data_IF_265039884494
#
_entry.id   IF_265039884494
#
_cell.length_a   1.000
_cell.length_b   1.000
_cell.length_c   1.000
_cell.angle_alpha   90.00
_cell.angle_beta   90.00
_cell.angle_gamma   90.00
#
_symmetry.space_group_name_H-M   'P 1'
#
loop_
_entity.id
_entity.type
_entity.pdbx_description
1 polymer ?
#
# COMPACT_ATOMS: atom_id res chain seq x y z
N UNK A 1 13.39 5.69 24.05
CA UNK A 1 12.33 5.73 23.46
C UNK A 1 11.14 6.46 24.17
N UNK A 2 10.47 7.74 23.93
CA UNK A 2 9.50 8.07 24.40
C UNK A 2 8.10 7.04 23.78
N UNK A 3 6.97 6.79 24.04
CA UNK A 3 6.02 5.90 23.53
C UNK A 3 5.71 6.78 22.78
N UNK A 4 5.22 5.85 21.61
CA UNK A 4 3.85 6.33 20.80
C UNK A 4 2.62 6.52 21.51
N UNK A 5 2.32 7.51 21.11
CA UNK A 5 1.12 8.27 21.82
C UNK A 5 -0.32 6.79 21.49
N UNK A 6 -0.49 6.57 22.64
CA UNK A 6 -1.77 4.88 22.37
C UNK A 6 -2.86 5.81 21.59
N UNK A 7 -3.26 6.71 21.56
CA UNK A 7 -4.46 7.29 20.72
C UNK A 7 -4.35 7.51 19.47
N UNK A 8 -3.36 7.06 18.65
CA UNK A 8 -2.60 6.52 17.55
C UNK A 8 -3.61 5.41 16.82
N UNK A 9 -3.35 4.78 17.74
CA UNK A 9 -3.96 3.23 17.06
C UNK A 9 -5.71 3.20 17.74
N UNK A 10 -5.77 4.11 17.82
CA UNK A 10 -7.92 3.79 17.90
C UNK A 10 -8.33 3.22 16.97
N UNK A 11 -8.02 3.68 15.52
CA UNK A 11 -9.06 3.29 14.51
C UNK A 11 -8.89 1.53 14.39
N UNK A 12 -10.19 1.46 13.49
CA UNK A 12 -10.74 -0.08 13.19
C UNK A 12 -10.32 -0.49 11.55
N UNK A 13 -9.89 -1.58 11.18
CA UNK A 13 -10.19 -1.89 9.50
C UNK A 13 -11.03 -2.39 9.12
N UNK A 14 -11.80 -2.29 8.13
CA UNK A 14 -13.38 -3.15 7.88
C UNK A 14 -12.95 -5.02 7.55
N UNK A 15 -13.53 -5.59 7.82
CA UNK A 15 -12.56 -6.84 7.39
C UNK A 15 -12.74 -7.06 5.99
N UNK A 16 -13.75 -6.13 5.21
CA UNK A 16 -13.80 -6.26 3.82
C UNK A 16 -11.87 -5.86 3.05
N UNK A 17 -11.73 -4.93 3.62
CA UNK A 17 -10.23 -4.72 3.22
C UNK A 17 -9.01 -5.82 3.54
N UNK A 18 -9.62 -6.68 4.89
CA UNK A 18 -8.43 -7.12 4.99
C UNK A 18 -8.82 -8.64 3.64
N UNK A 19 -9.93 -9.31 3.34
CA UNK A 19 -10.18 -9.76 2.38
C UNK A 19 -10.00 -9.48 1.20
N UNK A 20 -9.84 -8.15 0.32
CA UNK A 20 -9.19 -7.52 -0.14
C UNK A 20 -7.33 -7.60 -0.70
N UNK A 21 -6.61 -7.75 0.52
CA UNK A 21 -5.88 -7.69 0.88
C UNK A 21 -5.08 -9.41 0.65
N UNK A 22 -6.20 -10.11 0.98
CA UNK A 22 -5.59 -11.62 0.95
C UNK A 22 -6.38 -12.31 -0.28
N UNK A 23 -7.12 -11.85 -1.45
CA UNK A 23 -7.28 -12.10 -2.66
C UNK A 23 -6.20 -12.35 -3.43
N UNK A 24 -5.02 -12.27 -3.38
CA UNK A 24 -4.20 -12.82 -4.91
C UNK A 24 -3.11 -14.11 -3.98
N UNK A 25 -3.11 -13.72 -2.34
CA UNK A 25 -2.53 -14.87 -2.01
C UNK A 25 -3.68 -16.29 -2.00
N UNK A 26 -5.06 -15.67 -1.90
CA UNK A 26 -5.98 -16.85 -1.89
C UNK A 26 -5.74 -17.66 -3.03
N UNK A 27 -5.48 -16.94 -4.40
CA UNK A 27 -6.01 -16.97 -5.85
C UNK A 27 -4.07 -17.50 -6.22
N UNK A 28 -3.12 -16.89 -5.30
CA UNK A 28 -1.99 -18.38 -5.91
C UNK A 28 -1.80 -19.69 -4.51
N UNK A 29 -2.97 -19.93 -3.79
CA UNK A 29 -2.90 -21.16 -3.56
C UNK A 29 -2.10 -21.08 -1.80
N UNK A 30 -1.93 -20.04 -1.03
CA UNK A 30 -1.19 -19.84 0.23
C UNK A 30 -2.43 -20.04 1.17
N UNK A 31 -2.46 -20.95 2.47
CA UNK A 31 -3.06 -20.96 3.28
C UNK A 31 -3.23 -19.75 4.15
N UNK A 32 -5.07 -19.16 3.74
CA UNK A 32 -5.28 -18.03 4.56
C UNK A 32 -5.78 -17.89 5.86
N UNK A 33 -6.06 -19.23 6.54
CA UNK A 33 -5.96 -19.28 8.15
C UNK A 33 -4.65 -19.46 8.64
N UNK A 34 -3.56 -19.31 8.38
CA UNK A 34 -2.47 -20.00 8.40
C UNK A 34 -1.78 -17.87 8.34
N UNK A 35 -1.94 -17.32 7.30
CA UNK A 35 -1.90 -15.95 7.43
C UNK A 35 -2.50 -15.14 7.91
N UNK A 36 -3.52 -15.04 8.41
CA UNK A 36 -4.54 -14.46 9.27
C UNK A 36 -4.43 -14.81 10.79
N UNK A 37 -3.60 -15.75 11.16
CA UNK A 37 -3.22 -16.54 12.91
C UNK A 37 -1.96 -15.49 13.35
N UNK A 38 -1.37 -15.93 11.84
CA UNK A 38 0.27 -15.09 12.01
C UNK A 38 -0.09 -13.52 12.43
N UNK A 39 -1.13 -12.83 11.61
CA UNK A 39 -1.54 -11.51 12.04
C UNK A 39 -2.27 -10.86 12.82
N UNK A 40 -2.50 -12.41 14.04
CA UNK A 40 -3.28 -12.17 15.22
C UNK A 40 -4.62 -12.12 14.77
N UNK A 41 -4.96 -12.77 13.25
CA UNK A 41 -6.56 -12.18 12.94
C UNK A 41 -7.54 -13.33 13.17
N UNK A 42 -8.46 -13.51 13.90
CA UNK A 42 -8.89 -14.95 13.80
C UNK A 42 -9.86 -15.27 12.58
N UNK A 43 -9.98 -16.48 11.88
CA UNK A 43 -9.98 -16.73 10.33
C UNK A 43 -11.41 -16.63 10.39
N UNK A 44 -12.54 -16.76 11.50
CA UNK A 44 -13.80 -16.70 11.71
C UNK A 44 -14.68 -15.51 11.22
N UNK A 45 -13.63 -14.21 11.48
CA UNK A 45 -14.00 -12.82 11.18
C UNK A 45 -14.15 -12.73 9.70
N UNK A 46 -13.68 -13.55 8.98
CA UNK A 46 -13.93 -13.27 7.55
C UNK A 46 -15.58 -13.96 6.84
N UNK A 47 -16.18 -14.58 8.05
CA UNK A 47 -17.31 -14.98 7.64
C UNK A 47 -18.36 -14.13 7.77
N UNK A 48 -18.23 -12.87 8.23
CA UNK A 48 -18.98 -11.61 8.74
C UNK A 48 -18.70 -10.13 8.36
N UNK A 49 -19.58 -10.27 7.27
CA UNK A 49 -18.88 -8.64 6.32
C UNK A 49 -18.77 -7.48 7.50
N UNK A 50 -19.56 -7.80 8.65
CA UNK A 50 -19.99 -6.18 9.63
C UNK A 50 -18.49 -6.49 10.74
N UNK A 51 -17.75 -6.77 10.51
CA UNK A 51 -16.74 -7.21 11.63
C UNK A 51 -15.31 -6.29 11.33
N UNK A 52 -14.44 -5.59 11.55
CA UNK A 52 -13.45 -4.63 12.13
C UNK A 52 -12.15 -5.83 12.51
N UNK A 53 -11.18 -5.25 12.10
CA UNK A 53 -10.12 -5.74 13.03
C UNK A 53 -9.51 -4.02 13.43
N UNK A 54 -8.08 -4.59 14.48
CA UNK A 54 -7.35 -3.17 14.68
C UNK A 54 -6.49 -2.75 13.43
N UNK A 55 -5.62 -2.31 13.45
CA UNK A 55 -5.25 -1.08 12.49
C UNK A 55 -3.51 -1.48 12.90
N UNK A 56 -3.26 -2.23 14.11
CA UNK A 56 -2.21 -3.79 14.34
C UNK A 56 -2.50 -4.56 13.32
N UNK A 57 -3.77 -5.32 13.77
CA UNK A 57 -3.43 -6.55 13.28
C UNK A 57 -3.64 -6.32 11.39
N UNK A 58 -4.24 -5.13 11.10
CA UNK A 58 -4.14 -5.24 9.65
C UNK A 58 -2.51 -4.99 9.21
N UNK A 59 -2.20 -3.92 9.73
CA UNK A 59 -0.08 -3.63 9.83
C UNK A 59 0.51 -5.17 9.91
N UNK A 60 0.10 -5.97 10.69
CA UNK A 60 0.79 -7.19 10.86
C UNK A 60 0.25 -8.30 9.43
N UNK A 61 -0.98 -7.84 9.25
CA UNK A 61 -1.30 -9.00 8.04
C UNK A 61 -0.39 -8.73 6.69
N UNK A 62 -0.39 -7.17 6.75
CA UNK A 62 0.61 -6.30 5.13
C UNK A 62 2.36 -7.17 5.47
N UNK A 63 2.52 -7.35 6.92
CA UNK A 63 3.75 -7.78 7.15
C UNK A 63 4.09 -9.40 6.76
N UNK A 64 2.61 -9.89 7.24
CA UNK A 64 3.06 -11.38 6.80
C UNK A 64 3.09 -11.60 5.69
N UNK A 65 2.01 -11.22 4.57
CA UNK A 65 1.71 -11.20 3.05
C UNK A 65 2.93 -11.02 2.55
N UNK A 66 3.88 -10.08 3.02
CA UNK A 66 4.50 -9.37 2.04
C UNK A 66 5.61 -10.50 2.17
N UNK A 67 6.00 -10.72 3.59
CA UNK A 67 6.83 -11.82 3.55
C UNK A 67 6.51 -13.73 3.23
N UNK A 68 5.36 -13.50 3.61
CA UNK A 68 5.29 -15.10 2.80
C UNK A 68 5.03 -15.26 0.77
N UNK A 69 4.66 -13.89 0.62
CA UNK A 69 4.77 -14.12 -1.27
C UNK A 69 5.94 -13.14 -1.64
N UNK A 70 7.16 -12.98 -0.61
CA UNK A 70 7.90 -11.95 -1.07
C UNK A 70 7.93 -11.23 -1.80
N UNK A 71 6.50 -10.37 -1.77
CA UNK A 71 6.16 -9.45 -2.34
C UNK A 71 5.32 -8.21 -2.13
N UNK A 72 5.84 -7.07 -1.34
CA UNK A 72 5.59 -6.12 -1.28
C UNK A 72 4.27 -5.30 -1.88
N UNK A 73 4.22 -5.55 -2.87
CA UNK A 73 2.72 -5.26 -3.54
C UNK A 73 1.32 -6.42 -3.49
N UNK A 74 1.85 -7.47 -2.77
CA UNK A 74 1.12 -8.87 -2.41
C UNK A 74 0.17 -9.42 -4.02
N UNK A 75 0.68 -9.69 -4.86
CA UNK A 75 0.99 -9.98 -6.03
C UNK A 75 -0.40 -8.99 -7.19
N UNK A 76 -0.38 -8.02 -6.75
CA UNK A 76 -1.42 -7.18 -7.40
C UNK A 76 -0.41 -6.20 -9.00
N UNK A 77 0.32 -6.92 -8.81
CA UNK A 77 1.27 -6.51 -10.77
C UNK A 77 2.05 -7.82 -10.93
N UNK A 78 2.04 -7.82 -12.18
CA UNK A 78 2.69 -8.88 -13.15
C UNK A 78 4.12 -9.35 -12.58
N UNK A 79 4.96 -7.97 -12.21
CA UNK A 79 6.04 -8.46 -11.59
C UNK A 79 5.99 -8.26 -9.93
N UNK A 80 6.90 -9.11 -8.72
CA UNK A 80 6.82 -9.01 -7.97
C UNK A 80 7.77 -7.94 -7.02
N UNK A 81 7.21 -6.90 -6.17
CA UNK A 81 7.87 -5.87 -5.69
C UNK A 81 8.59 -6.76 -4.86
N UNK A 82 9.82 -7.62 -4.79
CA UNK A 82 10.51 -7.96 -3.45
C UNK A 82 10.66 -7.67 -2.21
N UNK A 83 10.52 -8.64 -1.39
CA UNK A 83 10.79 -8.04 0.18
C UNK A 83 12.02 -7.21 0.23
N UNK A 84 11.42 -6.01 0.54
CA UNK A 84 12.66 -5.13 0.90
C UNK A 84 13.13 -4.20 -0.16
N UNK A 85 11.98 -4.15 -1.06
CA UNK A 85 12.11 -3.05 -1.87
C UNK A 85 11.63 -1.66 -1.64
N UNK A 86 10.56 -1.38 -0.64
CA UNK A 86 9.88 -0.25 -0.24
C UNK A 86 11.05 0.66 1.07
N UNK A 87 11.65 -0.71 1.78
CA UNK A 87 13.31 -0.25 2.41
C UNK A 87 14.11 0.41 2.19
N UNK A 88 14.47 -0.33 0.71
CA UNK A 88 15.68 0.35 0.00
C UNK A 88 15.53 1.68 -0.24
N UNK A 89 13.90 1.77 -0.96
CA UNK A 89 13.16 3.24 -1.33
C UNK A 89 13.16 4.19 -0.15
N UNK A 90 13.00 3.79 0.96
CA UNK A 90 12.89 5.11 2.04
C UNK A 90 14.22 5.23 2.30
N UNK A 91 15.24 4.92 2.08
CA UNK A 91 16.80 5.03 3.01
C UNK A 91 17.29 5.93 0.99
N UNK A 92 16.74 5.45 0.00
CA UNK A 92 17.20 6.60 -1.18
C UNK A 92 16.89 7.65 -1.24
N UNK A 93 15.38 8.08 -1.27
CA UNK A 93 14.87 8.91 -1.15
C UNK A 93 15.16 10.55 0.25
N UNK A 94 15.45 9.37 1.27
CA UNK A 94 16.41 10.62 2.59
C UNK A 94 17.50 11.82 1.69
N UNK A 95 17.37 11.61 0.46
CA UNK A 95 18.87 12.06 -0.08
C UNK A 95 18.36 13.71 -1.04
N UNK A 96 16.44 13.50 -0.90
CA UNK A 96 16.12 14.32 -1.77
C UNK A 96 16.21 15.92 -1.52
N UNK A 97 16.58 16.41 -2.23
CA UNK A 97 16.87 17.88 -1.82
C UNK A 97 15.39 18.38 -1.62
N UNK A 98 14.79 18.38 -1.92
CA UNK A 98 12.65 18.73 -1.69
C UNK A 98 11.49 17.47 -1.96
N UNK A 99 10.31 17.88 -1.66
CA UNK A 99 9.51 16.88 -1.66
C UNK A 99 9.40 16.48 -2.84
N UNK A 100 9.42 17.81 -4.13
CA UNK A 100 8.82 16.89 -5.67
C UNK A 100 10.08 16.28 -6.02
N UNK A 101 11.64 16.61 -5.78
CA UNK A 101 12.20 15.38 -6.23
C UNK A 101 12.33 14.31 -5.44
N UNK A 102 11.90 14.09 -4.09
CA UNK A 102 11.33 12.56 -3.45
C UNK A 102 10.69 12.20 -4.23
N UNK A 103 8.98 12.66 -4.56
CA UNK A 103 8.29 12.15 -5.32
C UNK A 103 8.40 11.52 -6.56
N UNK A 104 9.34 12.22 -7.49
CA UNK A 104 9.79 11.99 -8.89
C UNK A 104 10.98 10.82 -8.72
N UNK A 105 11.75 10.54 -7.54
CA UNK A 105 12.60 10.09 -7.30
C UNK A 105 11.35 8.33 -6.61
N UNK A 106 10.46 8.40 -6.15
CA UNK A 106 9.61 7.36 -5.23
C UNK A 106 8.50 7.26 -6.77
N UNK A 107 7.99 7.87 -7.53
CA UNK A 107 7.82 7.44 -9.02
C UNK A 107 8.77 6.91 -10.04
N UNK A 108 9.53 6.90 -9.88
CA UNK A 108 10.83 6.16 -11.01
C UNK A 108 10.88 4.84 -10.41
N UNK A 109 11.27 4.82 -9.00
CA UNK A 109 11.34 3.61 -8.44
C UNK A 109 10.22 2.69 -9.21
N UNK A 110 8.96 2.93 -8.40
CA UNK A 110 8.03 2.04 -8.80
C UNK A 110 7.69 1.79 -10.31
N UNK A 111 7.97 2.51 -11.07
CA UNK A 111 7.87 2.63 -12.43
C UNK A 111 8.85 1.59 -13.21
N UNK A 112 10.05 1.34 -12.30
CA UNK A 112 11.17 0.50 -11.98
C UNK A 112 10.86 -1.27 -11.85
N UNK A 113 10.25 -0.93 -10.70
CA UNK A 113 9.90 -2.43 -9.96
C UNK A 113 8.78 -2.59 -10.70
N UNK A 114 7.76 -2.26 -11.24
CA UNK A 114 5.99 -3.11 -11.29
C UNK A 114 5.54 -2.99 -12.94
N UNK A 115 5.67 -3.95 -13.41
CA UNK A 115 5.57 -3.87 -14.89
C UNK A 115 4.18 -3.32 -15.58
N UNK A 116 2.66 -3.39 -14.43
CA UNK A 116 1.66 -3.20 -14.89
C UNK A 116 1.07 -1.44 -14.73
N UNK A 117 1.81 -1.01 -13.52
CA UNK A 117 1.76 0.25 -12.95
C UNK A 117 2.73 1.46 -13.79
N UNK A 118 2.57 2.54 -14.10
CA UNK A 118 3.46 3.65 -14.46
C UNK A 118 2.79 4.55 -14.33
N UNK A 119 3.41 5.39 -13.44
CA UNK A 119 3.39 7.01 -12.89
C UNK A 119 3.96 7.83 -13.31
N UNK A 120 3.22 9.55 -13.50
CA UNK A 120 4.54 10.70 -13.73
C UNK A 120 3.44 11.66 -12.63
N UNK A 121 4.46 12.57 -12.96
CA UNK A 121 3.43 14.22 -11.73
C UNK A 121 4.32 14.97 -12.62
N UNK A 122 3.35 16.10 -12.26
CA UNK A 122 3.43 17.61 -13.05
C UNK A 122 2.48 18.10 -11.83
N UNK A 123 3.30 19.96 -11.85
CA UNK A 123 2.64 20.72 -10.86
C UNK A 123 1.87 21.74 -11.70
N UNK A 124 0.55 21.70 -11.65
CA UNK A 124 -0.01 23.15 -11.87
C UNK A 124 -0.22 24.04 -10.77
N UNK A 125 -0.38 25.68 -11.19
CA UNK A 125 -1.12 26.11 -10.03
C UNK A 125 0.18 25.52 -8.73
N UNK A 126 -0.76 25.64 -7.49
CA UNK A 126 -0.33 24.92 -5.89
C UNK A 126 -0.76 23.45 -6.09
N UNK A 127 -1.07 22.78 -7.16
CA UNK A 127 -1.28 21.35 -6.82
C UNK A 127 -0.09 20.75 -7.53
N UNK A 128 0.11 19.87 -7.07
CA UNK A 128 0.40 17.97 -8.02
C UNK A 128 -0.31 16.99 -8.22
N UNK A 129 -0.19 16.97 -9.30
CA UNK A 129 -0.54 15.62 -9.94
C UNK A 129 0.07 14.36 -9.69
N UNK A 130 -0.57 13.75 -9.46
CA UNK A 130 -0.19 11.92 -9.89
C UNK A 130 -0.85 11.05 -10.91
N UNK A 131 -0.27 11.65 -11.75
CA UNK A 131 -0.90 10.63 -13.11
C UNK A 131 -0.61 9.18 -13.21
N UNK A 132 -1.47 8.20 -13.08
CA UNK A 132 -1.27 6.64 -12.81
C UNK A 132 -1.95 6.00 -14.24
N UNK A 133 -1.01 5.49 -14.66
CA UNK A 133 -1.53 4.50 -16.11
C UNK A 133 -1.44 2.91 -15.71
N UNK A 134 -2.52 2.27 -15.91
CA UNK A 134 -2.29 0.79 -16.02
C UNK A 134 -1.73 0.06 -17.37
N UNK A 135 -1.21 -0.65 -17.71
CA UNK A 135 -0.37 -1.01 -18.95
C UNK A 135 -1.16 -2.69 -19.89
N UNK A 136 -2.20 -3.40 -19.07
CA UNK A 136 -3.10 -4.24 -19.51
C UNK A 136 -4.10 -4.40 -19.55
N UNK A 137 -4.43 -4.38 -18.54
CA UNK A 137 -5.73 -4.69 -17.99
C UNK A 137 -6.31 -3.99 -16.46
N UNK A 138 -7.61 -3.41 -16.52
CA UNK A 138 -8.08 -2.52 -15.38
C UNK A 138 -7.92 -3.90 -14.21
N UNK A 139 -7.04 -2.67 -12.99
CA UNK A 139 -7.07 -3.54 -11.62
C UNK A 139 -8.19 -3.10 -10.58
N UNK A 140 -8.25 -4.28 -9.98
CA UNK A 140 -9.05 -3.98 -8.92
C UNK A 140 -8.91 -2.65 -8.19
N UNK A 141 -10.07 -1.91 -7.80
CA UNK A 141 -9.73 -0.78 -6.75
C UNK A 141 -8.86 -0.76 -6.23
N UNK A 142 -8.13 -2.03 -4.89
CA UNK A 142 -7.64 -2.04 -3.69
C UNK A 142 -5.92 -1.94 -4.43
N UNK A 143 -5.95 -2.42 -6.02
CA UNK A 143 -4.41 -2.62 -6.32
C UNK A 143 -3.97 -0.56 -6.53
N UNK A 144 -5.07 0.27 -6.80
CA UNK A 144 -4.95 1.27 -6.98
C UNK A 144 -5.17 2.06 -5.59
N UNK A 145 -5.68 1.85 -4.91
CA UNK A 145 -5.35 2.55 -3.51
C UNK A 145 -4.10 2.11 -2.47
N UNK A 146 -4.33 0.71 -2.77
CA UNK A 146 -2.33 0.07 -2.11
C UNK A 146 -1.20 0.93 -2.68
N UNK A 147 -1.03 1.25 -4.31
CA UNK A 147 -0.28 2.57 -5.33
C UNK A 147 -0.51 3.22 -4.76
N UNK A 148 -1.14 4.08 -4.36
CA UNK A 148 -1.25 5.51 -4.18
C UNK A 148 -0.99 5.57 -2.47
N UNK A 149 -1.25 4.24 -1.82
CA UNK A 149 -0.67 4.35 -0.28
C UNK A 149 1.21 4.35 0.41
N UNK A 150 1.35 3.46 -0.62
CA UNK A 150 2.89 3.33 -0.89
C UNK A 150 3.27 4.46 -1.10
N UNK A 151 3.35 5.93 -2.27
CA UNK A 151 3.47 6.76 -2.43
C UNK A 151 3.11 7.65 -1.53
N UNK A 152 1.69 8.04 -1.16
CA UNK A 152 1.32 9.03 0.13
C UNK A 152 1.79 8.61 1.26
N UNK A 153 1.96 7.50 1.38
CA UNK A 153 2.88 6.84 3.09
C UNK A 153 3.94 7.60 3.29
N UNK A 154 4.76 7.12 2.28
CA UNK A 154 6.02 8.10 1.90
C UNK A 154 6.44 9.53 2.22
N UNK A 155 5.70 9.75 1.02
CA UNK A 155 5.49 11.75 1.59
C UNK A 155 5.04 11.97 2.76
N UNK A 156 3.91 11.53 3.49
CA UNK A 156 3.91 12.28 4.88
C UNK A 156 4.77 11.68 6.08
N UNK A 157 5.59 10.61 5.55
CA UNK A 157 6.63 10.04 6.31
C UNK A 157 7.85 11.07 6.31
N UNK A 158 8.25 11.54 4.87
CA UNK A 158 9.53 12.45 4.49
C UNK A 158 9.02 14.04 5.44
N UNK A 159 7.58 14.29 5.27
CA UNK A 159 7.30 15.15 5.53
C UNK A 159 7.58 15.66 7.12
N UNK A 160 7.11 14.36 7.74
CA UNK A 160 6.92 14.18 9.55
C UNK A 160 5.23 15.01 9.77
N UNK A 161 4.58 14.44 8.63
CA UNK A 161 3.13 15.72 8.77
C UNK A 161 2.32 14.56 7.57
N UNK A 162 1.11 15.03 7.98
CA UNK A 162 -0.15 14.76 6.84
C UNK A 162 0.31 15.07 5.78
N UNK A 163 0.27 14.84 4.44
CA UNK A 163 -0.21 15.50 3.08
C UNK A 163 -1.71 15.22 2.97
N UNK A 164 -1.88 16.43 2.44
CA UNK A 164 -3.31 16.59 2.24
C UNK A 164 -3.73 16.10 0.57
N UNK A 165 -4.62 15.13 0.59
CA UNK A 165 -5.14 14.54 -0.65
C UNK A 165 -6.36 15.68 -0.99
N UNK A 166 -6.55 17.00 -1.91
CA UNK A 166 -7.58 16.88 -2.14
C UNK A 166 -8.56 16.36 -3.29
N UNK A 167 -7.90 15.99 -3.84
CA UNK A 167 -8.96 14.96 -4.90
C UNK A 167 -8.38 13.46 -5.63
N UNK A 168 -8.91 12.64 -5.69
CA UNK A 168 -8.54 10.99 -6.51
C UNK A 168 -9.49 10.88 -6.82
N UNK A 169 -9.12 10.58 -8.60
CA UNK A 169 -10.23 10.07 -9.21
C UNK A 169 -9.28 8.61 -9.57
N UNK A 170 -10.10 7.56 -9.81
CA UNK A 170 -9.98 6.07 -10.23
C UNK A 170 -10.75 5.84 -11.22
N UNK A 171 -10.41 5.43 -12.47
CA UNK A 171 -11.09 4.77 -13.54
C UNK A 171 -10.82 3.30 -13.29
N UNK A 172 -12.03 2.56 -12.25
CA UNK A 172 -11.86 1.25 -12.22
C UNK A 172 -12.85 0.57 -11.84
N UNK A 173 -13.65 -0.78 -12.03
CA UNK A 173 -14.42 -1.23 -11.90
C UNK A 173 -15.06 -1.28 -9.97
N UNK A 174 -16.41 -0.74 -9.64
CA UNK A 174 -16.31 -0.83 -8.54
C UNK A 174 -16.43 -2.35 -8.08
#
# INVERSE_FOLDING_TARGET
MKGLDSDYFKGTISIRLVKEALHNAERQGYEINDLLTQAGIAPELLHTDKTRVSVMQYAQLWIVLADAMNDEFFGMDHHPMRRGSYTFLSKSVLQAADLGKALSHILQFLNLVLDDFSSTHFVQENYAYIVIKDSRQPKRMFSYATYLMLIHGMMCWLCGQRVILNRIQLKCAA
#
